data_IF_136047287156
#
_entry.id   IF_136047287156
#
_cell.length_a   1.000
_cell.length_b   1.000
_cell.length_c   1.000
_cell.angle_alpha   90.00
_cell.angle_beta   90.00
_cell.angle_gamma   90.00
#
_symmetry.space_group_name_H-M   'P 1'
#
loop_
_entity.id
_entity.type
_entity.pdbx_description
1 polymer ?
#
# COMPACT_ATOMS: atom_id res chain seq x y z
N UNK A 1 12.33 23.50 13.05
CA UNK A 1 11.35 22.52 13.38
C UNK A 1 11.75 21.25 13.40
N UNK A 2 11.74 19.85 13.85
CA UNK A 2 11.95 18.50 14.09
C UNK A 2 11.27 18.74 13.04
N UNK A 3 11.87 17.81 11.85
CA UNK A 3 11.29 16.88 10.63
C UNK A 3 10.57 15.60 11.50
N UNK A 4 9.13 16.06 11.33
CA UNK A 4 8.21 14.82 11.45
C UNK A 4 8.90 13.58 10.92
N UNK A 5 9.69 12.28 11.76
CA UNK A 5 10.32 10.99 11.61
C UNK A 5 9.11 10.55 10.02
N UNK A 6 9.53 10.50 8.83
CA UNK A 6 8.84 9.61 8.10
C UNK A 6 8.30 8.04 8.76
N UNK A 7 6.95 8.21 8.14
CA UNK A 7 6.35 6.35 8.43
C UNK A 7 6.65 5.45 7.29
N UNK A 8 6.73 4.71 6.84
CA UNK A 8 7.02 3.90 5.95
C UNK A 8 6.53 2.52 6.16
N UNK A 9 5.85 1.83 5.36
CA UNK A 9 5.63 0.55 4.88
C UNK A 9 6.09 -0.10 3.65
N UNK A 10 5.32 -1.49 3.60
CA UNK A 10 5.52 -2.19 2.09
C UNK A 10 4.57 -3.02 2.16
N UNK A 11 4.30 -3.21 0.52
CA UNK A 11 3.45 -4.75 0.56
C UNK A 11 3.99 -5.75 0.04
N UNK A 12 3.61 -6.89 0.33
CA UNK A 12 3.68 -8.28 0.11
C UNK A 12 2.34 -8.83 -0.75
N UNK A 13 2.97 -8.98 -1.81
CA UNK A 13 1.87 -9.73 -2.48
C UNK A 13 2.03 -10.87 -2.33
N UNK A 14 1.32 -11.81 -2.23
CA UNK A 14 1.10 -13.57 -2.44
C UNK A 14 0.86 -14.36 -3.08
N UNK A 15 0.95 -14.83 -4.78
CA UNK A 15 0.07 -15.59 -5.45
C UNK A 15 0.39 -16.15 -6.68
N UNK A 16 0.53 -16.74 -7.27
CA UNK A 16 0.93 -17.18 -8.69
C UNK A 16 -0.05 -16.68 -10.18
N UNK A 17 -1.34 -16.94 -9.20
CA UNK A 17 -2.21 -16.03 -10.17
C UNK A 17 -1.98 -14.42 -10.33
N UNK A 18 -1.10 -14.17 -9.81
CA UNK A 18 -0.93 -12.45 -9.62
C UNK A 18 0.28 -12.38 -10.87
N UNK A 19 1.30 -13.23 -10.40
CA UNK A 19 2.44 -13.29 -11.50
C UNK A 19 2.31 -14.30 -12.85
N UNK A 20 1.47 -15.05 -12.94
CA UNK A 20 0.85 -16.03 -14.43
C UNK A 20 -0.50 -14.54 -15.20
N UNK A 21 -0.48 -13.45 -14.69
CA UNK A 21 -1.54 -12.53 -15.20
C UNK A 21 -2.98 -13.08 -15.50
N UNK A 22 -3.33 -14.08 -14.39
CA UNK A 22 -4.55 -14.68 -14.50
C UNK A 22 -5.28 -13.59 -13.84
N UNK A 23 -4.99 -13.00 -12.89
CA UNK A 23 -5.40 -12.19 -11.75
C UNK A 23 -4.61 -10.96 -12.19
N UNK A 24 -5.55 -9.46 -12.13
CA UNK A 24 -5.16 -8.86 -12.05
C UNK A 24 -5.01 -8.10 -10.41
N UNK A 25 -3.82 -8.01 -9.54
CA UNK A 25 -3.95 -7.29 -8.08
C UNK A 25 -4.25 -5.80 -8.47
N UNK A 26 -5.30 -5.53 -7.43
CA UNK A 26 -6.50 -4.42 -7.06
C UNK A 26 -5.88 -4.36 -6.24
N UNK A 27 -5.45 -5.15 -4.56
CA UNK A 27 -4.93 -4.42 -2.98
C UNK A 27 -4.14 -3.75 -2.96
N UNK A 28 -2.93 -3.70 -3.95
CA UNK A 28 -1.94 -2.88 -4.24
C UNK A 28 -2.20 -1.26 -3.91
N UNK A 29 -3.78 -0.99 -4.95
CA UNK A 29 -3.71 0.05 -4.65
C UNK A 29 -5.19 0.59 -3.48
N UNK A 30 -5.44 -0.10 -3.16
CA UNK A 30 -5.98 -0.22 -2.22
C UNK A 30 -5.74 -0.03 -0.47
N UNK A 31 -4.11 -0.29 -0.55
CA UNK A 31 -3.53 -0.41 0.61
C UNK A 31 -2.60 1.01 0.38
N UNK A 32 -2.19 1.30 -1.01
CA UNK A 32 -1.90 3.07 -0.73
C UNK A 32 -2.69 3.93 -0.44
N UNK A 33 -3.93 3.87 -0.33
CA UNK A 33 -4.98 4.93 -0.81
C UNK A 33 -5.34 4.70 0.83
N UNK A 34 -5.58 3.87 1.51
CA UNK A 34 -5.40 3.41 2.46
C UNK A 34 -4.42 4.01 3.54
N UNK A 35 -3.39 4.03 3.46
CA UNK A 35 -1.97 4.60 4.31
C UNK A 35 -1.71 5.85 4.12
N UNK A 36 -2.21 6.57 2.65
CA UNK A 36 -1.88 7.53 2.64
C UNK A 36 -2.41 9.02 3.69
N UNK A 37 -3.60 8.73 4.51
CA UNK A 37 -4.53 9.45 5.66
C UNK A 37 -4.06 9.15 6.76
N UNK A 38 -3.33 8.40 6.85
CA UNK A 38 -2.41 8.18 8.13
C UNK A 38 -0.77 8.51 8.57
N UNK A 39 -0.33 9.15 6.88
CA UNK A 39 0.94 9.78 6.47
C UNK A 39 1.99 8.59 6.42
N UNK A 40 1.53 7.57 6.18
CA UNK A 40 2.25 6.16 6.11
C UNK A 40 2.45 6.18 4.43
N UNK A 41 4.13 5.73 4.30
CA UNK A 41 4.09 6.22 2.70
C UNK A 41 4.56 4.58 2.39
N UNK A 42 3.80 4.03 1.66
CA UNK A 42 4.20 2.29 0.48
C UNK A 42 5.15 2.79 -0.12
N UNK A 43 6.43 2.66 0.17
CA UNK A 43 7.71 2.84 -0.44
C UNK A 43 8.15 1.61 -1.15
N UNK A 44 7.67 0.52 -0.92
CA UNK A 44 8.06 -0.94 -1.70
C UNK A 44 7.23 -1.93 -1.63
N UNK A 45 7.43 -2.19 -2.98
CA UNK A 45 6.30 -3.35 -2.97
C UNK A 45 6.89 -4.79 -3.63
N UNK A 46 6.30 -5.95 -3.53
CA UNK A 46 7.22 -7.20 -3.71
C UNK A 46 5.80 -7.65 -3.98
N UNK A 47 6.12 -8.73 -5.21
CA UNK A 47 4.94 -9.89 -5.47
C UNK A 47 6.06 -10.85 -5.78
N UNK A 48 5.32 -12.19 -4.93
CA UNK A 48 6.20 -13.51 -5.09
C UNK A 48 5.21 -14.72 -4.87
N UNK A 49 6.05 -15.94 -5.54
CA UNK A 49 5.00 -16.96 -6.04
C UNK A 49 4.68 -17.44 -4.64
N UNK A 50 3.45 -18.30 -4.84
CA UNK A 50 3.32 -19.03 -3.49
C UNK A 50 4.58 -20.52 -2.94
N UNK A 51 5.68 -19.76 -2.58
CA UNK A 51 6.73 -20.21 -2.07
C UNK A 51 7.59 -19.97 -1.01
N UNK A 52 7.68 -21.24 -0.14
CA UNK A 52 8.37 -20.92 1.28
C UNK A 52 9.57 -19.86 1.39
N UNK A 53 10.37 -20.36 0.53
CA UNK A 53 11.65 -19.76 0.17
C UNK A 53 11.29 -18.25 0.00
N UNK A 54 11.01 -18.01 -1.33
CA UNK A 54 10.88 -16.51 -1.99
C UNK A 54 9.67 -15.67 -0.75
N UNK A 55 8.89 -16.51 -0.12
CA UNK A 55 8.03 -15.66 0.93
C UNK A 55 8.36 -15.15 1.97
N UNK A 56 9.40 -16.33 2.26
CA UNK A 56 10.48 -16.03 3.45
C UNK A 56 11.34 -14.89 3.56
N UNK A 57 11.97 -15.23 2.57
CA UNK A 57 13.71 -14.18 2.20
C UNK A 57 12.63 -12.63 1.76
N UNK A 58 11.82 -12.16 1.36
CA UNK A 58 11.12 -11.35 0.87
C UNK A 58 10.54 -10.61 2.13
N UNK A 59 9.51 -11.39 2.62
CA UNK A 59 9.60 -11.02 4.29
C UNK A 59 10.54 -10.75 5.09
N UNK A 60 11.84 -10.95 5.73
CA UNK A 60 12.71 -10.63 6.45
C UNK A 60 13.00 -9.24 5.14
N UNK A 61 13.90 -9.43 4.25
CA UNK A 61 14.20 -7.97 3.81
C UNK A 61 12.67 -7.09 4.07
N UNK A 62 11.89 -7.28 3.78
CA UNK A 62 10.92 -5.54 3.85
C UNK A 62 10.81 -5.58 5.69
N UNK A 63 10.46 -6.82 6.23
CA UNK A 63 10.12 -6.46 7.91
C UNK A 63 11.37 -5.59 8.83
N UNK A 64 12.34 -5.75 7.97
CA UNK A 64 13.92 -5.32 9.13
C UNK A 64 13.93 -3.52 8.02
N UNK A 65 13.43 -3.60 6.91
CA UNK A 65 13.69 -2.23 6.30
C UNK A 65 12.72 -1.15 6.37
N UNK A 66 11.31 -1.55 6.95
CA UNK A 66 10.15 -1.18 6.78
C UNK A 66 9.72 -0.33 7.99
N UNK A 67 8.63 0.40 8.40
CA UNK A 67 8.28 0.29 9.65
C UNK A 67 6.72 -1.24 9.92
N UNK A 68 6.59 -0.73 9.00
CA UNK A 68 5.39 -1.87 8.52
C UNK A 68 5.44 -2.44 7.36
N UNK A 69 5.01 -3.99 7.34
CA UNK A 69 4.55 -4.61 6.09
C UNK A 69 2.83 -5.20 6.41
N UNK A 70 2.57 -5.45 5.24
CA UNK A 70 1.18 -5.45 4.73
C UNK A 70 1.27 -6.47 4.20
N UNK A 71 1.05 -7.60 4.19
CA UNK A 71 0.44 -9.20 3.26
C UNK A 71 -0.40 -9.47 2.44
N UNK A 72 -0.87 -9.62 1.80
CA UNK A 72 -1.80 -10.56 0.91
C UNK A 72 -1.67 -11.66 0.39
N UNK A 73 -2.80 -12.08 0.57
CA UNK A 73 -2.69 -13.44 0.03
C UNK A 73 -2.18 -14.81 0.82
N UNK A 74 -2.70 -16.33 0.16
CA UNK A 74 -2.01 -17.64 1.05
C UNK A 74 -2.30 -17.59 2.39
N UNK A 75 -3.63 -17.67 2.28
CA UNK A 75 -4.45 -17.87 4.15
C UNK A 75 -5.74 -18.26 3.92
N UNK A 76 -5.78 -18.64 3.11
CA UNK A 76 -7.09 -19.49 2.40
C UNK A 76 -6.83 -21.32 3.33
N UNK A 77 -7.80 -22.44 2.34
CA UNK A 77 -7.86 -23.57 3.30
C UNK A 77 -7.32 -24.22 2.72
N UNK A 78 -6.68 -24.20 1.22
CA UNK A 78 -5.98 -24.80 0.09
C UNK A 78 -4.83 -25.12 0.51
N UNK A 79 -3.96 -26.09 -0.30
CA UNK A 79 -2.64 -26.52 -0.03
C UNK A 79 -1.74 -25.23 0.08
N UNK A 80 -1.72 -24.48 -1.45
CA UNK A 80 -0.87 -23.38 -1.46
C UNK A 80 -1.23 -22.03 -0.45
N UNK A 81 -2.16 -22.31 0.40
CA UNK A 81 -2.07 -21.22 1.58
C UNK A 81 -1.31 -21.26 2.32
N UNK A 82 0.02 -20.81 2.14
CA UNK A 82 1.48 -20.98 3.13
C UNK A 82 1.76 -20.24 4.05
N UNK A 83 0.69 -18.33 3.58
CA UNK A 83 1.59 -17.31 4.17
C UNK A 83 1.77 -17.56 5.75
N UNK A 84 0.89 -17.94 6.27
CA UNK A 84 1.14 -18.32 7.84
C UNK A 84 2.05 -19.05 8.36
N UNK A 85 2.43 -20.17 7.64
CA UNK A 85 3.88 -21.12 7.96
C UNK A 85 5.21 -20.59 7.71
N UNK A 86 5.11 -19.44 6.51
CA UNK A 86 6.16 -18.68 6.09
C UNK A 86 6.75 -17.96 7.34
N UNK A 87 5.34 -17.03 7.65
CA UNK A 87 5.44 -15.70 8.60
C UNK A 87 5.75 -16.61 9.88
N UNK A 88 5.42 -17.64 10.14
CA UNK A 88 5.93 -18.03 11.71
C UNK A 88 6.99 -18.55 11.32
N UNK A 89 7.66 -19.26 10.33
CA UNK A 89 9.57 -19.46 10.09
C UNK A 89 10.21 -18.40 10.37
N UNK A 90 9.61 -17.14 9.48
CA UNK A 90 10.25 -15.68 9.60
C UNK A 90 10.88 -15.10 11.01
N UNK A 91 9.88 -15.28 11.42
CA UNK A 91 9.99 -15.09 13.03
C UNK A 91 10.38 -16.19 13.71
N UNK A 92 10.68 -17.19 13.54
CA UNK A 92 11.29 -18.33 14.21
C UNK A 92 10.24 -18.92 15.26
N UNK A 93 9.23 -18.91 15.22
CA UNK A 93 8.59 -19.18 16.13
C UNK A 93 7.67 -20.15 15.56
N UNK A 94 6.53 -20.90 16.63
CA UNK A 94 5.52 -22.23 16.07
C UNK A 94 4.55 -21.01 15.86
N UNK A 95 3.60 -22.53 14.94
CA UNK A 95 2.17 -21.75 14.16
C UNK A 95 1.73 -22.45 15.23
N UNK A 96 0.46 -22.53 15.56
CA UNK A 96 -0.57 -22.67 16.65
C UNK A 96 -1.97 -22.33 16.20
N UNK A 97 -3.08 -23.62 16.51
CA UNK A 97 -4.38 -23.01 16.36
C UNK A 97 -4.62 -21.95 17.54
N UNK A 98 -5.43 -20.83 16.51
CA UNK A 98 -6.01 -19.72 17.53
C UNK A 98 -7.29 -20.23 18.37
N UNK A 99 -7.81 -20.42 19.34
CA UNK A 99 -8.73 -20.96 20.04
C UNK A 99 -10.12 -19.59 19.83
N UNK A 100 -9.50 -18.45 19.57
CA UNK A 100 -10.82 -17.36 19.13
C UNK A 100 -11.58 -17.99 18.06
N UNK A 101 -10.19 -17.93 16.86
CA UNK A 101 -10.54 -18.35 15.60
C UNK A 101 -11.29 -19.76 15.38
N UNK A 102 -10.59 -20.62 16.19
CA UNK A 102 -11.64 -21.89 16.27
C UNK A 102 -13.10 -21.83 16.55
N UNK A 103 -13.04 -21.31 17.90
CA UNK A 103 -14.50 -20.60 18.04
C UNK A 103 -15.80 -19.92 17.29
N UNK A 104 -15.09 -18.97 16.64
CA UNK A 104 -16.33 -18.22 15.24
C UNK A 104 -16.20 -19.08 14.09
N UNK A 105 -15.23 -19.90 13.59
CA UNK A 105 -15.26 -20.38 12.74
C UNK A 105 -16.42 -21.90 12.74
N UNK A 106 -16.36 -22.69 14.36
CA UNK A 106 -17.08 -23.61 14.70
C UNK A 106 -18.94 -22.72 14.45
N UNK A 107 -19.01 -21.53 15.43
CA UNK A 107 -20.14 -20.79 15.36
C UNK A 107 -20.65 -20.90 13.58
N UNK A 108 -19.97 -20.16 12.88
CA UNK A 108 -20.40 -19.87 11.76
C UNK A 108 -20.73 -21.64 11.07
N UNK A 109 -19.82 -22.56 10.77
CA UNK A 109 -20.06 -23.37 9.97
C UNK A 109 -20.98 -24.35 10.98
N UNK A 110 -21.38 -24.04 12.11
CA UNK A 110 -21.37 -25.66 12.12
C UNK A 110 -20.88 -26.91 12.37
N UNK A 111 -20.55 -27.91 13.57
CA UNK A 111 -19.83 -28.73 13.71
C UNK A 111 -18.52 -28.61 13.67
N UNK A 112 -18.07 -30.20 13.46
CA UNK A 112 -16.68 -30.51 13.54
C UNK A 112 -15.72 -29.74 11.95
N UNK A 113 -14.62 -28.88 12.20
CA UNK A 113 -14.05 -28.24 11.31
C UNK A 113 -13.12 -29.43 10.79
N UNK A 114 -12.93 -29.46 9.58
CA UNK A 114 -11.95 -30.34 8.49
C UNK A 114 -10.57 -29.82 8.37
N UNK A 115 -9.86 -30.55 8.78
CA UNK A 115 -8.16 -29.82 8.37
C UNK A 115 -8.11 -28.88 7.34
N UNK A 116 -8.30 -28.91 6.50
CA UNK A 116 -8.37 -27.79 5.55
C UNK A 116 -8.95 -26.22 6.11
N UNK A 117 -10.01 -26.40 6.48
CA UNK A 117 -10.91 -24.80 7.99
C UNK A 117 -9.96 -24.79 8.89
N UNK A 118 -9.16 -25.83 9.59
CA UNK A 118 -8.21 -25.54 11.09
C UNK A 118 -7.03 -25.43 9.99
N UNK A 119 -6.84 -25.33 9.03
CA UNK A 119 -5.44 -24.64 8.70
C UNK A 119 -5.46 -23.06 8.83
N UNK A 120 -7.08 -22.36 8.54
CA UNK A 120 -7.10 -20.63 8.63
C UNK A 120 -7.30 -20.48 10.10
N UNK A 121 -7.26 -21.28 11.12
CA UNK A 121 -7.16 -21.22 12.47
C UNK A 121 -5.57 -20.73 13.01
N UNK A 122 -4.61 -21.13 11.95
CA UNK A 122 -3.52 -21.30 12.88
C UNK A 122 -2.67 -19.86 12.66
N UNK A 123 -2.44 -19.18 13.80
CA UNK A 123 -1.80 -18.68 14.09
C UNK A 123 -0.05 -18.50 14.04
N UNK A 124 1.20 -17.22 14.19
CA UNK A 124 2.43 -17.57 14.88
C UNK A 124 2.28 -17.60 16.23
N UNK A 125 2.84 -17.71 17.15
CA UNK A 125 3.00 -17.88 18.99
C UNK A 125 3.34 -15.86 18.67
N UNK A 126 2.29 -15.11 19.65
CA UNK A 126 2.59 -13.72 19.54
C UNK A 126 1.88 -12.87 18.58
N UNK A 127 1.22 -13.57 17.84
CA UNK A 127 0.67 -12.92 17.02
C UNK A 127 -1.01 -12.21 17.30
N UNK A 128 -1.65 -11.35 16.93
CA UNK A 128 -2.79 -10.47 17.52
C UNK A 128 -3.56 -10.68 16.70
N UNK A 129 -4.82 -10.86 16.33
CA UNK A 129 -5.77 -11.07 15.22
C UNK A 129 -5.91 -9.72 14.81
N UNK A 130 -5.85 -9.77 13.12
CA UNK A 130 -6.79 -8.63 12.55
C UNK A 130 -8.32 -8.84 12.55
N UNK A 131 -9.00 -8.15 12.38
CA UNK A 131 -10.25 -8.51 12.54
C UNK A 131 -10.78 -8.40 11.04
N UNK A 132 -11.78 -9.44 10.93
CA UNK A 132 -12.61 -9.56 9.61
C UNK A 132 -13.93 -9.08 9.96
N UNK A 133 -14.67 -8.55 9.54
CA UNK A 133 -15.79 -8.01 9.28
C UNK A 133 -16.99 -8.67 8.40
N UNK A 134 -16.09 -9.06 7.42
CA UNK A 134 -17.03 -8.77 6.02
C UNK A 134 -17.19 -10.65 6.15
N UNK A 135 -16.21 -11.39 5.87
CA UNK A 135 -16.59 -13.10 5.86
C UNK A 135 -15.50 -13.86 6.34
N UNK A 136 -15.13 -14.70 6.98
CA UNK A 136 -13.85 -16.00 7.05
C UNK A 136 -13.27 -15.69 8.54
N UNK A 137 -12.09 -16.08 8.59
CA UNK A 137 -11.27 -16.04 9.76
C UNK A 137 -10.70 -14.60 9.47
N UNK A 138 -10.30 -13.96 10.48
CA UNK A 138 -9.29 -12.86 11.13
C UNK A 138 -7.89 -13.07 10.03
N UNK A 139 -7.48 -11.93 10.15
CA UNK A 139 -5.75 -12.02 9.83
C UNK A 139 -4.96 -11.46 11.21
N UNK A 140 -4.37 -11.53 10.97
CA UNK A 140 -2.59 -11.02 12.21
C UNK A 140 -1.97 -10.52 12.01
N UNK A 141 -1.22 -9.97 12.78
CA UNK A 141 -0.36 -9.25 12.76
C UNK A 141 0.80 -9.52 14.03
N UNK A 142 1.95 -9.71 13.29
CA UNK A 142 3.62 -10.40 14.28
C UNK A 142 4.22 -9.10 14.41
N UNK A 143 4.56 -8.45 15.34
CA UNK A 143 5.61 -7.39 15.08
C UNK A 143 4.93 -6.53 14.16
N UNK A 144 5.60 -6.37 13.27
CA UNK A 144 5.44 -4.97 12.33
C UNK A 144 4.85 -5.36 10.74
N UNK A 145 4.63 -7.10 11.04
CA UNK A 145 4.04 -7.73 9.35
C UNK A 145 2.51 -7.52 10.01
N UNK A 146 1.86 -7.26 8.78
CA UNK A 146 0.28 -7.59 8.88
C UNK A 146 0.12 -8.62 7.59
N UNK A 147 -0.86 -9.70 8.44
CA UNK A 147 -1.31 -10.56 7.58
C UNK A 147 -2.55 -10.61 6.80
N UNK A 148 -3.17 -10.36 6.36
CA UNK A 148 -4.69 -9.94 5.59
C UNK A 148 -4.58 -11.02 4.52
N UNK A 149 -6.25 -11.12 3.97
CA UNK A 149 -6.50 -11.90 2.75
C UNK A 149 -5.93 -11.45 1.27
N UNK A 150 -6.13 -12.38 0.65
CA UNK A 150 -5.80 -11.93 -0.58
C UNK A 150 -7.34 -11.25 -0.99
N UNK A 151 -8.25 -11.67 -1.28
CA UNK A 151 -9.88 -11.11 -1.59
C UNK A 151 -10.37 -9.88 -1.06
N UNK A 152 -10.16 -9.28 -2.15
CA UNK A 152 -10.16 -7.44 -2.08
C UNK A 152 -10.99 -6.99 -0.97
N UNK A 153 -12.13 -7.10 -1.26
CA UNK A 153 -13.18 -7.07 -0.76
C UNK A 153 -12.83 -7.25 1.32
N UNK A 154 -12.34 -8.60 1.26
CA UNK A 154 -12.13 -8.94 2.88
C UNK A 154 -10.64 -8.12 3.10
N UNK A 155 -9.66 -7.85 2.38
CA UNK A 155 -8.61 -7.50 2.36
C UNK A 155 -8.77 -6.38 3.13
N UNK A 156 -9.99 -5.04 2.42
CA UNK A 156 -10.46 -3.98 2.70
C UNK A 156 -10.77 -3.72 3.74
N UNK A 157 -12.07 -4.49 4.53
CA UNK A 157 -12.70 -5.00 5.62
C UNK A 157 -11.14 -4.52 6.54
N UNK A 158 -10.18 -5.58 6.61
CA UNK A 158 -9.17 -5.69 7.27
C UNK A 158 -8.38 -5.06 7.57
N UNK A 159 -8.04 -3.84 6.46
CA UNK A 159 -7.60 -2.95 6.81
C UNK A 159 -8.09 -2.04 8.26
N UNK A 160 -9.13 -1.62 7.96
CA UNK A 160 -9.64 -0.84 9.41
C UNK A 160 -9.36 -1.01 10.39
N UNK A 161 -9.10 -2.50 10.72
CA UNK A 161 -8.44 -2.87 12.27
C UNK A 161 -6.91 -2.55 12.20
N UNK A 162 -6.59 -2.51 10.93
CA UNK A 162 -4.93 -2.46 10.97
C UNK A 162 -4.69 -0.60 11.22
N UNK A 163 -5.67 0.65 10.64
CA UNK A 163 -5.27 1.68 10.43
C UNK A 163 -4.96 2.15 12.34
N UNK A 164 -5.43 1.96 13.25
CA UNK A 164 -5.59 2.22 14.69
C UNK A 164 -4.12 1.40 15.23
N UNK A 165 -3.64 0.69 14.52
CA UNK A 165 -2.04 0.01 14.97
C UNK A 165 -1.56 1.19 14.62
N UNK A 166 -1.33 1.69 13.33
CA UNK A 166 0.18 2.48 12.71
C UNK A 166 0.14 3.65 13.45
N UNK A 167 1.64 3.94 13.64
CA UNK A 167 2.44 5.57 14.02
C UNK A 167 1.74 6.21 13.02
N UNK A 168 1.02 7.38 13.01
CA UNK A 168 0.91 8.43 12.32
C UNK A 168 1.95 9.35 11.85
N UNK A 169 1.68 9.58 10.59
CA UNK A 169 3.71 11.06 10.51
C UNK A 169 1.98 12.04 9.77
N UNK A 170 3.11 13.64 9.35
CA UNK A 170 2.36 14.22 8.60
C UNK A 170 2.00 13.84 7.38
N UNK A 171 0.47 14.04 6.90
CA UNK A 171 0.09 13.53 5.60
C UNK A 171 1.01 14.21 4.09
N UNK A 172 1.03 13.61 3.27
CA UNK A 172 1.94 14.39 2.04
C UNK A 172 0.55 15.32 1.19
N UNK A 173 0.58 16.10 1.22
CA UNK A 173 -0.55 17.22 0.57
C UNK A 173 0.01 16.98 -0.97
N UNK A 174 -0.89 16.68 -2.36
CA UNK A 174 -0.72 16.76 -3.13
C UNK A 174 -1.48 18.02 -4.03
N UNK A 175 -0.63 18.79 -5.16
CA UNK A 175 -1.59 19.99 -6.04
C UNK A 175 -1.33 19.33 -7.17
N UNK A 176 -2.25 19.07 -8.43
CA UNK A 176 -2.19 18.97 -9.57
C UNK A 176 -2.25 20.12 -10.26
N UNK A 177 -1.71 20.27 -11.34
CA UNK A 177 -1.52 21.61 -11.97
C UNK A 177 -1.79 21.39 -13.76
N UNK A 178 -2.76 21.33 -14.08
CA UNK A 178 -3.53 20.87 -15.29
C UNK A 178 -3.16 21.78 -16.12
N UNK A 179 -2.67 21.36 -17.84
CA UNK A 179 -2.16 22.06 -18.71
C UNK A 179 -2.34 21.28 -19.87
N UNK A 180 -3.28 22.18 -20.80
CA UNK A 180 -4.04 21.38 -22.13
C UNK A 180 -3.03 21.98 -23.48
N UNK A 181 -3.45 21.36 -24.73
CA UNK A 181 -2.19 21.56 -25.60
C UNK A 181 -0.92 21.73 -26.09
N UNK A 182 -0.10 21.34 -24.73
CA UNK A 182 1.16 21.40 -24.49
C UNK A 182 1.87 20.02 -23.71
N UNK A 183 2.75 19.32 -24.23
CA UNK A 183 3.42 17.99 -24.54
C UNK A 183 4.91 18.10 -23.39
N UNK A 184 5.02 17.11 -22.72
CA UNK A 184 5.67 17.06 -21.77
C UNK A 184 6.69 17.66 -22.20
N UNK A 185 7.54 17.53 -23.36
CA UNK A 185 8.85 18.10 -23.76
C UNK A 185 8.66 19.69 -23.57
N UNK A 186 8.27 20.82 -23.67
CA UNK A 186 7.90 21.93 -23.94
C UNK A 186 8.22 22.27 -22.04
N UNK A 187 7.81 21.28 -21.13
CA UNK A 187 7.65 22.25 -19.53
C UNK A 187 8.70 20.85 -19.23
N UNK A 188 9.42 20.45 -19.36
CA UNK A 188 10.56 19.53 -19.09
C UNK A 188 11.59 20.24 -18.36
N UNK A 189 11.75 21.41 -18.77
CA UNK A 189 13.07 22.41 -18.16
C UNK A 189 12.62 23.36 -16.97
N UNK A 190 11.45 23.90 -17.02
CA UNK A 190 10.70 24.24 -15.98
C UNK A 190 10.39 23.25 -14.50
N UNK A 191 9.91 22.55 -15.35
CA UNK A 191 9.84 21.71 -13.81
C UNK A 191 11.07 21.37 -13.49
N UNK A 192 12.24 20.67 -13.95
CA UNK A 192 13.57 20.43 -13.62
C UNK A 192 14.55 21.38 -12.91
N UNK A 193 13.75 22.71 -13.51
CA UNK A 193 14.02 24.03 -12.37
C UNK A 193 13.80 24.13 -11.19
N UNK A 194 12.49 23.27 -11.29
CA UNK A 194 11.31 24.16 -10.00
C UNK A 194 11.89 22.44 -8.65
N UNK A 195 12.24 21.57 -9.54
CA UNK A 195 12.47 20.35 -8.38
C UNK A 195 14.12 20.84 -7.26
N UNK A 196 14.66 21.42 -8.52
CA UNK A 196 15.92 21.79 -8.05
C UNK A 196 16.39 23.04 -6.83
N UNK A 197 14.69 23.82 -7.07
CA UNK A 197 14.69 24.92 -6.01
C UNK A 197 13.95 24.63 -4.94
N UNK A 198 13.65 23.02 -5.00
CA UNK A 198 12.06 22.53 -4.07
C UNK A 198 12.61 21.22 -3.84
N UNK A 199 13.88 21.00 -3.38
CA UNK A 199 14.45 19.44 -3.12
C UNK A 199 13.44 18.57 -2.09
N UNK A 200 13.03 19.36 -1.36
CA UNK A 200 12.09 18.29 -0.52
C UNK A 200 10.65 17.88 -1.24
N UNK A 201 10.38 18.47 -1.90
CA UNK A 201 9.41 18.50 -2.97
C UNK A 201 9.32 17.10 -4.12
N UNK A 202 8.15 16.41 -4.14
CA UNK A 202 8.44 15.18 -5.06
C UNK A 202 7.79 15.77 -6.72
N UNK A 203 7.84 16.43 -7.73
CA UNK A 203 7.70 16.62 -8.78
C UNK A 203 7.38 15.49 -9.65
N UNK A 204 5.91 15.43 -10.61
CA UNK A 204 5.68 14.45 -11.78
C UNK A 204 4.86 14.93 -12.78
N UNK A 205 5.04 14.56 -14.04
CA UNK A 205 4.53 15.02 -14.98
C UNK A 205 3.81 13.69 -15.48
N UNK A 206 2.53 14.08 -16.16
CA UNK A 206 1.95 12.37 -16.35
C UNK A 206 0.64 13.28 -17.50
N UNK A 207 1.23 12.81 -19.06
CA UNK A 207 0.71 13.40 -19.95
C UNK A 207 -0.76 12.59 -20.60
N UNK A 208 -1.86 13.30 -20.62
CA UNK A 208 -2.98 12.77 -21.51
C UNK A 208 -3.76 13.35 -22.33
N UNK A 209 -3.95 12.09 -23.12
CA UNK A 209 -4.78 12.26 -24.41
C UNK A 209 -6.27 11.75 -24.13
N UNK A 210 -6.88 12.39 -24.86
CA UNK A 210 -8.53 11.81 -25.41
C UNK A 210 -9.13 12.75 -26.03
N UNK A 211 -10.74 12.35 -26.43
CA UNK A 211 -11.50 13.22 -27.84
C UNK A 211 -11.29 14.71 -27.10
N UNK A 212 -11.11 15.16 -26.12
CA UNK A 212 -11.09 16.46 -25.58
C UNK A 212 -9.76 17.74 -26.04
N UNK A 213 -9.14 16.51 -26.47
CA UNK A 213 -7.82 16.91 -27.00
C UNK A 213 -6.07 16.67 -25.76
N UNK A 214 -5.25 16.59 -25.85
CA UNK A 214 -4.05 15.82 -25.26
C UNK A 214 -3.55 17.70 -23.88
N UNK A 215 -2.76 16.97 -23.29
CA UNK A 215 -2.15 17.51 -22.06
C UNK A 215 -1.64 16.81 -21.34
N UNK A 216 -0.94 17.59 -20.17
CA UNK A 216 0.17 17.33 -19.12
C UNK A 216 -0.45 17.99 -17.95
N UNK A 217 -1.15 16.67 -17.13
CA UNK A 217 -0.92 17.05 -15.43
C UNK A 217 0.32 17.42 -15.15
N UNK A 218 0.39 18.47 -14.04
CA UNK A 218 1.45 18.41 -13.28
C UNK A 218 1.50 18.46 -12.01
N UNK A 219 2.22 17.34 -11.29
CA UNK A 219 2.26 17.11 -9.78
C UNK A 219 2.96 17.24 -8.72
N UNK A 220 2.61 17.88 -8.05
CA UNK A 220 3.32 18.22 -6.53
C UNK A 220 3.17 17.81 -5.62
N UNK A 221 4.18 17.40 -5.11
CA UNK A 221 3.94 16.73 -3.35
C UNK A 221 4.62 16.86 -2.73
N UNK A 222 4.40 17.08 -1.35
CA UNK A 222 5.34 17.22 -0.11
C UNK A 222 4.44 17.54 1.09
N UNK A 223 5.09 17.34 2.15
CA UNK A 223 4.71 17.21 3.58
C UNK A 223 4.64 18.66 4.31
N UNK A 224 4.89 19.81 3.66
CA UNK A 224 5.15 21.01 3.60
C UNK A 224 3.56 21.85 2.58
N UNK A 225 2.37 21.48 3.75
CA UNK A 225 1.57 22.41 1.89
C UNK A 225 1.42 24.06 2.15
N UNK A 226 2.52 24.30 2.86
CA UNK A 226 2.98 25.86 2.62
C UNK A 226 4.29 26.21 1.17
N UNK A 227 5.17 24.87 1.39
CA UNK A 227 6.15 25.02 0.46
C UNK A 227 5.26 24.38 -0.95
N UNK A 228 4.45 23.35 -0.87
CA UNK A 228 3.23 22.67 -1.61
C UNK A 228 3.00 23.91 -2.72
N UNK A 229 2.53 25.02 -1.69
CA UNK A 229 1.18 26.10 -2.55
C UNK A 229 2.70 27.06 -3.08
N UNK A 230 3.49 27.29 -2.49
CA UNK A 230 4.78 28.33 -3.08
C UNK A 230 4.90 27.84 -4.44
N UNK A 231 5.49 26.24 -4.22
CA UNK A 231 5.99 26.11 -5.97
C UNK A 231 5.23 25.89 -6.59
N UNK A 232 3.59 25.18 -6.43
CA UNK A 232 2.43 25.75 -7.82
C UNK A 232 2.52 27.15 -7.81
N UNK A 233 3.02 28.24 -7.22
CA UNK A 233 2.73 29.53 -7.66
C UNK A 233 3.87 29.80 -8.62
N UNK A 234 5.07 29.49 -7.98
CA UNK A 234 6.09 29.52 -9.10
C UNK A 234 6.08 29.33 -10.61
N UNK A 235 5.50 27.97 -10.16
CA UNK A 235 4.85 26.96 -11.39
C UNK A 235 4.57 27.88 -12.20
N UNK A 236 2.99 28.26 -11.88
CA UNK A 236 2.16 28.79 -12.80
C UNK A 236 2.70 30.13 -13.06
N UNK A 237 3.31 30.90 -12.43
CA UNK A 237 4.24 32.17 -13.06
C UNK A 237 5.07 31.59 -14.25
N UNK A 238 5.70 30.57 -14.14
CA UNK A 238 7.00 30.17 -15.23
C UNK A 238 6.13 30.00 -16.39
N UNK A 239 4.79 28.80 -16.43
CA UNK A 239 4.42 28.72 -17.79
C UNK A 239 3.33 30.07 -18.57
N UNK A 240 3.03 30.72 -17.45
CA UNK A 240 3.17 32.24 -18.13
C UNK A 240 3.30 33.10 -18.83
N UNK A 241 4.64 32.65 -18.27
CA UNK A 241 5.66 33.70 -18.88
C UNK A 241 5.82 33.16 -20.39
N UNK A 242 6.03 31.81 -20.34
CA UNK A 242 6.04 30.96 -21.57
C UNK A 242 4.75 30.70 -22.43
N UNK A 243 3.80 31.92 -22.04
CA UNK A 243 2.78 31.47 -22.91
C UNK A 243 1.75 30.35 -22.74
N UNK A 244 2.04 29.58 -21.76
CA UNK A 244 1.32 28.44 -21.62
C UNK A 244 0.23 28.28 -20.38
N UNK A 245 -0.89 28.53 -21.35
CA UNK A 245 -2.57 28.08 -20.53
C UNK A 245 -2.58 27.29 -19.34
N UNK A 246 -2.12 27.33 -17.84
CA UNK A 246 -2.75 26.72 -16.83
C UNK A 246 -4.76 26.47 -17.10
N UNK A 247 -4.99 25.31 -17.59
CA UNK A 247 -6.06 25.11 -17.58
C UNK A 247 -7.29 24.68 -15.85
N UNK A 248 -6.40 24.59 -15.16
CA UNK A 248 -7.26 23.70 -13.67
C UNK A 248 -6.06 23.45 -12.49
N UNK A 249 -6.00 23.48 -11.44
CA UNK A 249 -5.69 23.30 -10.23
C UNK A 249 -6.43 22.85 -9.56
N UNK A 250 -5.84 20.91 -9.25
CA UNK A 250 -6.98 20.51 -7.87
C UNK A 250 -5.92 20.57 -6.90
N UNK A 251 -6.58 19.73 -5.95
CA UNK A 251 -5.89 20.54 -4.71
C UNK A 251 -6.58 19.10 -3.75
#
# INVERSE_FOLDING_TARGET
>A
MAISKRVTAAALIIGDEILSGRTQDTNLGDIARYLAPFGVDLAEVRVVPDDVDEIVAALNALRQKYDYVITTGGIGPTHDDITADCVAQAFGVPLEEHPEILALMTARWGGELNAARRRMARVPRGGSLVKNPVQGPPGFQIGNVFVLAGVPQIMRGMLEDVGPRLRTAAVIVTRTVRVEGTGEGAIAAPLESLAKAHPALSLGSYPFFGPAGYGTNLVIRGRDGGEVTAAVAALIETLAAMAITVAEVDG
#
